data_IF_145817281889
#
_entry.id   IF_145817281889
#
_cell.length_a   1.000
_cell.length_b   1.000
_cell.length_c   1.000
_cell.angle_alpha   90.00
_cell.angle_beta   90.00
_cell.angle_gamma   90.00
#
_symmetry.space_group_name_H-M   'P 1'
#
loop_
_entity.id
_entity.type
_entity.pdbx_description
1 polymer ?
#
# COMPACT_ATOMS: atom_id res chain seq x y z
N UNK A 1 -15.23 3.25 3.12
CA UNK A 1 -15.30 2.20 2.73
C UNK A 1 -14.86 1.26 4.49
N UNK A 2 -15.50 -0.03 4.52
CA UNK A 2 -15.09 -0.89 5.91
C UNK A 2 -13.55 -1.02 5.66
N UNK A 3 -13.07 -1.51 7.14
CA UNK A 3 -11.42 -1.72 7.19
C UNK A 3 -11.47 -3.37 6.41
N UNK A 4 -12.02 -4.09 6.02
CA UNK A 4 -11.94 -4.81 5.26
C UNK A 4 -11.71 -4.71 3.73
N UNK A 5 -12.33 -3.65 3.38
CA UNK A 5 -12.44 -3.18 2.05
C UNK A 5 -10.81 -2.84 1.49
N UNK A 6 -10.59 -2.10 2.77
CA UNK A 6 -8.73 -1.27 2.61
C UNK A 6 -7.62 -2.44 2.56
N UNK A 7 -8.43 -3.21 2.95
CA UNK A 7 -7.16 -4.55 3.54
C UNK A 7 -7.34 -5.39 2.12
N UNK A 8 -8.61 -5.29 1.94
CA UNK A 8 -8.14 -5.71 0.21
C UNK A 8 -8.02 -5.24 -0.62
N UNK A 9 -8.06 -3.91 -0.59
CA UNK A 9 -7.75 -3.56 -1.85
C UNK A 9 -5.75 -2.99 -2.16
N UNK A 10 -5.64 -3.15 -0.72
CA UNK A 10 -3.81 -3.45 0.10
C UNK A 10 -3.29 -4.63 -0.95
N UNK A 11 -4.22 -5.83 0.12
CA UNK A 11 -3.43 -6.95 -0.49
C UNK A 11 -3.57 -7.23 -2.12
N UNK A 12 -4.28 -6.50 -3.04
CA UNK A 12 -4.42 -6.47 -4.40
C UNK A 12 -3.14 -5.85 -5.49
N UNK A 13 -2.58 -5.11 -4.34
CA UNK A 13 -1.60 -4.00 -4.85
C UNK A 13 -0.13 -4.64 -4.49
N UNK A 14 -0.37 -5.66 -3.22
CA UNK A 14 1.18 -6.45 -3.19
C UNK A 14 1.74 -7.35 -4.57
N UNK A 15 2.44 -7.50 -5.10
CA UNK A 15 3.51 -8.66 -5.42
C UNK A 15 3.38 -10.20 -5.03
N UNK A 16 3.28 -11.05 -5.16
CA UNK A 16 3.19 -12.39 -5.31
C UNK A 16 4.31 -12.90 -3.47
N UNK A 17 4.88 -12.11 -3.42
CA UNK A 17 6.25 -11.98 -2.27
C UNK A 17 5.65 -10.72 -1.30
N UNK A 18 4.73 -10.34 -1.41
CA UNK A 18 3.93 -8.94 -0.54
C UNK A 18 4.72 -7.52 -0.66
N UNK A 19 5.61 -7.53 -1.68
CA UNK A 19 6.62 -6.67 -1.59
C UNK A 19 5.90 -5.44 -2.88
N UNK A 20 5.57 -4.08 -2.66
CA UNK A 20 5.00 -2.89 -3.14
C UNK A 20 3.86 -2.44 -2.70
N UNK A 21 3.66 -2.60 -1.63
CA UNK A 21 1.91 -1.93 -0.84
C UNK A 21 1.58 -3.09 -0.43
N UNK A 22 1.30 -4.06 -0.53
CA UNK A 22 0.96 -5.73 0.08
C UNK A 22 0.38 -5.40 1.89
N UNK A 23 -0.31 -6.61 1.74
CA UNK A 23 -0.74 -6.50 3.45
C UNK A 23 0.55 -6.62 4.17
N UNK A 24 1.38 -7.55 4.05
CA UNK A 24 2.85 -7.36 4.69
C UNK A 24 3.80 -6.19 5.08
N UNK A 25 3.79 -5.29 3.79
CA UNK A 25 4.34 -3.72 3.72
C UNK A 25 3.15 -3.05 5.02
N UNK A 26 1.80 -3.52 4.88
CA UNK A 26 1.17 -2.79 5.60
C UNK A 26 1.39 -3.19 7.39
N UNK A 27 1.65 -4.12 7.61
CA UNK A 27 1.82 -4.72 8.89
C UNK A 27 3.17 -4.54 9.55
N UNK A 28 3.99 -4.30 8.18
CA UNK A 28 5.35 -3.60 8.84
C UNK A 28 5.42 -2.44 8.63
N UNK A 29 4.76 -1.89 8.10
CA UNK A 29 4.61 0.11 8.34
C UNK A 29 3.96 0.60 9.83
N UNK A 30 2.90 -0.38 10.13
CA UNK A 30 2.24 -0.33 11.64
C UNK A 30 2.74 -0.69 12.14
N UNK A 31 4.19 -1.36 12.66
CA UNK A 31 5.31 -2.03 13.61
C UNK A 31 4.79 -3.11 14.36
N UNK A 32 3.15 -3.78 13.03
CA UNK A 32 2.75 -4.51 14.06
C UNK A 32 2.86 -6.03 13.07
N UNK A 33 4.57 -6.28 12.80
CA UNK A 33 5.05 -7.48 12.18
C UNK A 33 4.53 -8.63 12.90
N UNK A 34 3.98 -8.89 14.11
CA UNK A 34 3.70 -10.06 14.78
C UNK A 34 2.10 -10.24 14.79
N UNK A 35 1.59 -8.94 14.26
CA UNK A 35 0.05 -9.27 14.42
C UNK A 35 -0.60 -8.86 13.62
N UNK A 36 -1.98 -9.68 13.15
CA UNK A 36 -2.63 -9.39 11.79
C UNK A 36 -4.07 -8.00 12.56
N UNK A 37 -3.92 -7.56 13.81
CA UNK A 37 -4.54 -6.20 14.08
C UNK A 37 -4.38 -5.32 13.61
N UNK A 38 -4.63 -4.47 12.94
CA UNK A 38 -4.75 -3.55 11.84
C UNK A 38 -6.02 -2.91 12.45
N UNK A 39 -6.05 -1.50 12.34
CA UNK A 39 -6.98 -0.47 12.43
C UNK A 39 -8.15 0.04 11.22
N UNK A 40 -9.14 0.41 11.22
CA UNK A 40 -9.69 0.60 9.77
C UNK A 40 -8.84 2.09 9.39
N UNK A 41 -8.48 3.02 10.37
CA UNK A 41 -7.93 3.89 9.93
C UNK A 41 -5.94 3.89 9.69
N UNK A 42 -5.64 3.18 10.13
CA UNK A 42 -4.33 1.98 9.59
C UNK A 42 -4.35 2.09 8.21
N UNK A 43 -5.43 1.26 8.09
CA UNK A 43 -5.74 0.59 6.56
C UNK A 43 -5.92 1.62 5.88
N UNK A 44 -6.60 2.75 5.92
CA UNK A 44 -7.00 4.02 5.00
C UNK A 44 -5.71 4.33 4.86
N UNK A 45 -4.97 4.92 5.80
CA UNK A 45 -4.07 6.02 5.65
C UNK A 45 -2.92 5.08 4.80
N UNK A 46 -2.62 3.97 5.20
CA UNK A 46 -1.65 3.10 4.01
C UNK A 46 -1.92 3.19 2.49
N UNK A 47 -3.47 2.63 2.46
CA UNK A 47 -3.95 2.66 1.00
C UNK A 47 -3.97 3.98 0.43
N UNK A 48 -4.09 5.32 1.05
CA UNK A 48 -3.99 6.54 0.54
C UNK A 48 -2.25 6.64 0.20
N UNK A 49 -1.05 6.56 0.61
CA UNK A 49 0.12 6.18 0.72
C UNK A 49 0.39 5.63 -0.10
N UNK A 50 0.33 4.44 -0.44
CA UNK A 50 0.48 3.66 -1.69
C UNK A 50 -0.46 4.16 -3.08
N UNK A 51 -1.15 5.07 -3.36
CA UNK A 51 -2.12 5.19 -4.17
C UNK A 51 -1.31 6.57 -4.47
N UNK A 52 -1.09 7.27 -3.69
CA UNK A 52 0.07 8.76 -4.15
C UNK A 52 1.57 8.18 -4.55
N UNK A 53 2.32 7.10 -4.10
CA UNK A 53 3.48 6.61 -4.14
C UNK A 53 3.45 5.74 -6.19
N UNK A 54 2.17 5.21 -6.00
CA UNK A 54 1.96 4.87 -7.30
C UNK A 54 1.72 6.33 -8.33
N UNK A 55 0.97 6.91 -8.07
CA UNK A 55 0.95 8.06 -8.74
C UNK A 55 2.40 8.70 -9.13
N UNK A 56 3.30 8.68 -8.21
CA UNK A 56 4.48 9.58 -8.56
C UNK A 56 5.63 8.37 -8.99
N UNK A 57 5.19 6.98 -9.09
CA UNK A 57 5.93 6.48 -10.23
C UNK A 57 5.33 7.09 -11.29
N UNK A 58 4.97 6.72 -11.99
CA UNK A 58 3.97 6.87 -13.02
C UNK A 58 4.69 7.96 -13.49
N UNK A 59 4.39 9.22 -12.65
CA UNK A 59 4.42 10.56 -13.18
C UNK A 59 6.57 10.72 -13.24
N UNK A 60 7.18 10.13 -12.38
CA UNK A 60 8.17 10.05 -13.13
C UNK A 60 9.06 9.12 -13.91
N UNK A 61 8.30 8.25 -14.69
CA UNK A 61 8.53 7.75 -15.78
C UNK A 61 8.23 8.74 -16.85
N UNK A 62 7.69 9.23 -16.79
CA UNK A 62 6.79 10.12 -18.07
C UNK A 62 7.86 11.02 -18.14
N UNK A 63 8.08 11.26 -17.61
CA UNK A 63 9.35 12.42 -17.29
C UNK A 63 10.56 12.15 -17.68
N UNK A 64 10.89 11.05 -17.76
CA UNK A 64 12.26 10.45 -18.07
C UNK A 64 12.13 9.52 -19.04
N UNK A 65 11.08 9.30 -20.21
CA UNK A 65 11.01 9.50 -21.59
C UNK A 65 10.83 10.44 -22.42
N UNK A 66 11.14 11.46 -21.90
CA UNK A 66 11.03 12.72 -22.65
C UNK A 66 12.47 13.61 -22.73
N UNK A 67 13.25 12.76 -22.14
CA UNK A 67 14.82 13.40 -22.13
C UNK A 67 15.81 12.14 -23.78
#
# INVERSE_FOLDING_TARGET
>A
MPKWDYIRKISACGDRYGNKGGIHDLLDWCQKSCTLDVSESEARLFYELISVIKYTEENQKQIKSKK
#
